data_IF_155549322056
#
_entry.id   IF_155549322056
#
_cell.length_a   1.000
_cell.length_b   1.000
_cell.length_c   1.000
_cell.angle_alpha   90.00
_cell.angle_beta   90.00
_cell.angle_gamma   90.00
#
_symmetry.space_group_name_H-M   'P 1'
#
loop_
_entity.id
_entity.type
_entity.pdbx_description
1 polymer ?
#
# COMPACT_ATOMS: atom_id res chain seq x y z
N UNK A 1 11.20 -3.61 -13.18
CA UNK A 1 13.04 -3.14 -13.20
C UNK A 1 13.16 -2.23 -11.94
N UNK A 2 13.89 -2.44 -11.33
CA UNK A 2 14.20 -1.86 -10.26
C UNK A 2 15.03 -0.48 -10.60
N UNK A 3 14.63 0.69 -10.51
CA UNK A 3 14.64 2.26 -10.86
C UNK A 3 16.13 1.97 -10.26
N UNK A 4 17.26 2.47 -11.83
CA UNK A 4 18.74 2.63 -11.54
C UNK A 4 19.24 3.84 -10.97
N UNK A 5 18.08 5.09 -10.32
CA UNK A 5 18.76 6.21 -9.31
C UNK A 5 18.51 5.39 -7.87
N UNK A 6 17.87 3.96 -7.50
CA UNK A 6 17.32 3.60 -6.27
C UNK A 6 19.09 3.33 -5.89
N UNK A 7 19.68 3.96 -4.74
CA UNK A 7 20.58 3.53 -3.77
C UNK A 7 20.74 2.70 -2.78
N UNK A 8 20.79 1.33 -2.59
CA UNK A 8 20.01 0.35 -1.77
C UNK A 8 21.33 0.15 -1.31
N UNK A 9 22.73 0.53 -1.30
CA UNK A 9 23.76 0.11 -0.24
C UNK A 9 24.26 1.16 0.35
N UNK A 10 23.36 2.43 0.46
CA UNK A 10 23.67 3.48 1.83
C UNK A 10 23.59 2.44 3.23
N UNK A 11 23.69 3.29 4.51
CA UNK A 11 23.67 2.72 5.69
C UNK A 11 22.75 3.73 5.88
N UNK A 12 21.32 3.28 6.48
CA UNK A 12 20.65 3.91 6.95
C UNK A 12 19.64 3.07 8.09
N UNK A 13 19.28 3.81 9.46
CA UNK A 13 17.98 2.81 10.25
C UNK A 13 16.73 3.75 9.93
N UNK A 14 16.16 2.70 9.57
CA UNK A 14 14.96 2.73 9.16
C UNK A 14 13.57 2.11 10.54
N UNK A 15 12.73 3.05 10.84
CA UNK A 15 11.92 2.56 12.15
C UNK A 15 10.61 2.70 11.63
N UNK A 16 9.51 1.13 11.68
CA UNK A 16 8.83 1.20 11.06
C UNK A 16 7.60 0.66 12.66
N UNK A 17 6.35 1.34 12.15
CA UNK A 17 5.05 0.78 12.23
C UNK A 17 3.99 0.26 11.32
N UNK A 18 2.51 -0.33 11.87
CA UNK A 18 1.71 -0.52 10.49
C UNK A 18 0.68 -0.12 10.88
N UNK A 19 -0.54 -0.21 9.75
CA UNK A 19 -1.69 0.17 9.94
C UNK A 19 -2.14 -1.14 10.19
N UNK A 20 -3.46 -0.65 10.90
CA UNK A 20 -4.54 -1.97 11.32
C UNK A 20 -4.73 -3.13 11.47
N UNK A 21 -3.05 -3.89 11.22
CA UNK A 21 -2.92 -5.08 11.80
C UNK A 21 -4.10 -5.84 11.22
N UNK A 22 -4.31 -5.94 10.01
CA UNK A 22 -5.55 -6.92 9.39
C UNK A 22 -4.81 -8.27 9.34
N UNK A 23 -3.55 -8.52 9.47
CA UNK A 23 -2.87 -9.91 9.33
C UNK A 23 -2.84 -10.92 8.33
N UNK A 24 -4.52 -11.00 7.81
CA UNK A 24 -4.75 -11.73 6.37
C UNK A 24 -6.07 -11.16 5.70
N UNK A 25 -6.25 -11.00 5.15
CA UNK A 25 -7.20 -10.85 4.23
C UNK A 25 -8.17 -11.76 3.59
N UNK A 26 -9.66 -11.79 3.48
CA UNK A 26 -10.33 -12.94 3.77
C UNK A 26 -11.67 -13.07 3.10
N UNK A 27 -12.65 -13.59 2.77
CA UNK A 27 -13.59 -13.31 2.48
C UNK A 27 -14.67 -14.00 3.32
N UNK A 28 -15.52 -13.04 3.99
CA UNK A 28 -16.72 -13.84 5.14
C UNK A 28 -18.11 -13.79 4.00
N UNK A 29 -18.96 -14.44 4.72
CA UNK A 29 -20.27 -14.61 4.01
C UNK A 29 -21.05 -13.91 2.98
N UNK A 30 -20.60 -12.37 3.43
CA UNK A 30 -21.31 -11.27 2.47
C UNK A 30 -20.33 -10.11 2.27
N UNK A 31 -19.11 -10.18 2.87
CA UNK A 31 -17.84 -9.10 2.89
C UNK A 31 -16.18 -9.68 2.91
N UNK A 32 -16.17 -9.04 2.78
CA UNK A 32 -14.44 -9.06 3.65
C UNK A 32 -13.85 -8.82 4.93
N UNK A 33 -13.34 -9.55 5.77
CA UNK A 33 -12.87 -8.97 6.94
C UNK A 33 -12.57 -7.60 7.23
N UNK A 34 -12.39 -7.11 6.25
CA UNK A 34 -11.74 -5.67 6.44
C UNK A 34 -11.67 -5.00 5.35
N UNK A 35 -11.92 -3.67 5.77
CA UNK A 35 -12.69 -2.51 4.24
C UNK A 35 -11.82 -2.65 3.38
N UNK A 36 -12.17 -3.04 1.87
CA UNK A 36 -11.32 -3.35 0.95
C UNK A 36 -10.73 -2.03 -0.26
N UNK A 37 -11.36 -0.72 1.04
CA UNK A 37 -10.55 0.52 -0.01
C UNK A 37 -9.80 1.31 1.45
N UNK A 38 -8.93 0.37 2.49
CA UNK A 38 -7.73 0.45 2.87
C UNK A 38 -6.93 0.04 2.37
N UNK A 39 -5.61 0.99 2.48
CA UNK A 39 -4.12 0.15 2.25
C UNK A 39 -3.90 -0.44 3.52
N UNK A 40 -2.78 -1.36 3.22
CA UNK A 40 -2.25 -1.71 4.09
C UNK A 40 -0.71 -1.13 4.16
N UNK A 41 0.11 0.00 5.12
CA UNK A 41 1.18 0.70 4.82
C UNK A 41 1.91 -0.02 6.14
N UNK A 42 3.58 -0.05 5.92
CA UNK A 42 4.05 -0.99 6.94
C UNK A 42 5.11 0.91 6.41
N UNK A 43 5.62 1.29 7.34
CA UNK A 43 6.50 2.53 7.07
C UNK A 43 7.30 3.38 8.40
N UNK A 44 7.84 4.49 8.75
CA UNK A 44 7.53 5.30 9.40
C UNK A 44 9.07 6.29 9.23
N UNK A 45 9.68 6.48 10.40
CA UNK A 45 11.00 7.24 10.15
C UNK A 45 12.31 6.68 9.50
N UNK A 46 12.81 7.52 8.54
CA UNK A 46 14.45 6.85 8.41
C UNK A 46 15.48 7.91 8.82
N UNK A 47 16.67 7.52 8.91
CA UNK A 47 17.76 8.46 9.35
C UNK A 47 19.23 7.92 8.83
N UNK A 48 19.70 8.76 8.85
CA UNK A 48 21.30 8.32 8.70
C UNK A 48 22.31 9.02 9.27
N UNK A 49 23.12 7.95 10.37
CA UNK A 49 24.53 8.34 11.00
C UNK A 49 23.04 8.25 12.59
N UNK A 50 23.58 9.26 13.33
CA UNK A 50 22.76 8.98 14.56
C UNK A 50 21.52 9.07 14.92
N UNK A 51 20.89 8.62 15.80
CA UNK A 51 19.54 8.73 16.04
C UNK A 51 19.07 10.02 16.56
N UNK A 52 17.76 11.08 15.99
CA UNK A 52 17.96 12.17 16.26
C UNK A 52 17.29 12.15 18.02
N UNK A 53 17.60 13.07 18.71
CA UNK A 53 16.68 13.50 19.67
C UNK A 53 15.08 13.84 19.91
N UNK A 54 14.28 12.90 19.54
CA UNK A 54 12.74 13.41 19.47
C UNK A 54 12.31 13.73 20.97
N UNK A 55 12.77 13.71 21.61
CA UNK A 55 11.79 14.30 23.31
C UNK A 55 11.26 15.60 23.27
N UNK A 56 12.33 16.70 22.54
CA UNK A 56 11.81 17.79 22.82
C UNK A 56 10.16 18.12 21.17
N UNK A 57 10.37 17.30 20.52
CA UNK A 57 9.00 17.01 19.92
C UNK A 57 7.89 16.44 20.53
N UNK A 58 8.07 15.50 21.44
CA UNK A 58 6.94 14.86 22.32
C UNK A 58 6.50 15.86 23.07
N UNK A 59 6.98 16.37 23.83
CA UNK A 59 6.89 17.19 25.19
C UNK A 59 6.41 18.61 24.21
N UNK A 60 6.31 19.16 22.73
CA UNK A 60 5.54 19.93 22.49
C UNK A 60 4.07 19.58 22.31
N UNK A 61 4.30 18.02 22.17
CA UNK A 61 2.34 17.57 21.72
C UNK A 61 1.69 17.76 22.80
N UNK A 62 2.00 18.34 24.22
CA UNK A 62 1.46 18.60 25.23
C UNK A 62 0.50 17.59 25.61
N UNK A 63 0.81 16.48 25.36
CA UNK A 63 -0.34 15.01 25.72
C UNK A 63 -0.01 15.02 26.75
N UNK A 64 -1.47 14.27 27.38
CA UNK A 64 -2.03 14.28 29.30
C UNK A 64 -0.37 13.19 29.27
N UNK A 65 -0.21 13.71 31.24
CA UNK A 65 -0.07 12.95 31.88
C UNK A 65 0.11 11.22 31.96
N UNK A 66 -1.01 10.29 31.65
CA UNK A 66 -1.37 9.31 31.17
C UNK A 66 -1.42 8.83 30.33
N UNK A 67 -0.74 9.33 29.10
CA UNK A 67 -0.06 8.89 27.82
C UNK A 67 1.24 8.35 27.92
N UNK A 68 1.48 6.82 27.60
CA UNK A 68 2.51 6.34 27.98
C UNK A 68 3.26 6.43 26.39
N UNK A 69 2.50 6.19 25.75
CA UNK A 69 2.93 6.18 24.35
C UNK A 69 2.28 7.19 23.20
N UNK A 70 3.40 7.75 22.46
CA UNK A 70 2.60 8.52 21.31
C UNK A 70 1.92 7.46 20.78
N UNK A 71 1.22 7.75 20.13
CA UNK A 71 -0.01 7.34 18.82
C UNK A 71 -0.57 8.48 17.77
N UNK A 72 -0.85 8.09 16.67
CA UNK A 72 -1.57 8.72 15.88
C UNK A 72 -3.13 9.54 16.30
N UNK A 73 -3.95 8.73 16.93
CA UNK A 73 -4.96 9.07 17.86
C UNK A 73 -4.62 10.54 18.79
N UNK A 74 -3.36 10.45 19.10
CA UNK A 74 -3.02 11.52 20.38
C UNK A 74 -2.74 12.49 19.45
N UNK A 75 -2.14 12.88 18.02
CA UNK A 75 -1.46 14.16 16.80
C UNK A 75 -3.06 14.14 16.09
N UNK A 76 -3.96 13.31 15.34
CA UNK A 76 -4.84 14.17 14.87
C UNK A 76 -6.09 12.42 15.23
N UNK A 77 -7.27 12.76 14.24
CA UNK A 77 -8.59 12.47 14.60
C UNK A 77 -9.57 12.79 12.92
N UNK A 78 -10.33 12.10 12.95
CA UNK A 78 -11.08 12.27 11.58
C UNK A 78 -10.56 11.14 10.68
N UNK A 79 -11.51 11.43 9.31
CA UNK A 79 -10.78 11.26 7.82
C UNK A 79 -9.77 11.75 7.87
N UNK A 80 -8.99 11.85 6.35
CA UNK A 80 -7.87 12.63 6.14
C UNK A 80 -7.93 14.08 6.16
N UNK A 81 -9.04 13.96 5.99
CA UNK A 81 -8.90 16.19 5.36
C UNK A 81 -9.05 16.65 7.04
N UNK A 82 -9.84 16.22 7.71
CA UNK A 82 -10.29 16.69 9.14
C UNK A 82 -8.69 16.17 10.24
N UNK A 83 -8.14 14.78 9.73
CA UNK A 83 -6.68 15.04 10.33
C UNK A 83 -5.73 16.30 10.12
N UNK A 84 -5.46 16.91 8.61
CA UNK A 84 -5.01 18.02 8.66
C UNK A 84 -5.17 19.09 8.86
N UNK A 85 -5.85 19.53 10.16
CA UNK A 85 -6.38 20.59 10.69
C UNK A 85 -5.95 20.13 12.05
N UNK A 86 -4.90 19.36 12.61
CA UNK A 86 -4.11 19.14 13.34
C UNK A 86 -2.94 20.32 13.49
N UNK A 87 -2.71 21.13 14.50
CA UNK A 87 -1.51 21.58 15.12
C UNK A 87 -0.57 20.70 15.77
N UNK A 88 -0.66 19.65 16.26
CA UNK A 88 0.45 18.41 16.62
C UNK A 88 1.05 18.32 15.04
N UNK A 89 0.14 18.31 14.03
CA UNK A 89 0.64 17.59 12.68
C UNK A 89 1.83 18.38 12.36
N UNK A 90 1.49 19.60 12.58
CA UNK A 90 2.23 20.52 11.98
C UNK A 90 3.45 20.29 12.67
N UNK A 91 3.68 20.23 13.82
CA UNK A 91 5.11 20.36 14.93
C UNK A 91 5.36 18.80 14.56
N UNK A 92 4.89 18.02 13.97
CA UNK A 92 5.59 16.88 14.00
C UNK A 92 6.48 16.76 12.41
N UNK A 93 6.08 17.26 11.40
CA UNK A 93 6.01 17.34 9.90
C UNK A 93 7.46 18.26 10.53
N UNK A 94 7.22 19.93 10.51
CA UNK A 94 8.02 20.67 10.92
C UNK A 94 9.52 20.31 11.68
N UNK A 95 8.92 19.35 12.58
CA UNK A 95 10.44 18.56 13.44
C UNK A 95 11.21 17.86 12.36
N UNK A 96 10.72 16.86 11.35
CA UNK A 96 11.14 16.07 10.24
C UNK A 96 11.97 16.78 9.54
N UNK A 97 11.13 17.83 8.81
CA UNK A 97 12.08 19.03 8.55
C UNK A 97 13.20 19.29 8.52
N UNK A 98 13.23 19.74 9.51
CA UNK A 98 14.46 20.27 10.53
C UNK A 98 15.51 19.37 11.32
N UNK A 99 15.09 18.07 11.14
CA UNK A 99 16.10 17.76 12.36
C UNK A 99 16.96 15.83 11.51
N UNK A 100 16.98 16.24 9.96
CA UNK A 100 17.84 15.06 9.38
C UNK A 100 17.12 13.94 9.24
N UNK A 101 15.64 14.10 9.53
CA UNK A 101 14.76 12.61 9.27
C UNK A 101 13.91 12.82 7.98
N UNK A 102 13.79 11.89 7.74
CA UNK A 102 13.38 11.26 6.09
C UNK A 102 12.01 10.40 6.47
N UNK A 103 10.94 10.17 5.82
CA UNK A 103 9.83 9.66 5.94
C UNK A 103 9.92 8.38 4.94
N UNK A 104 9.68 6.92 5.23
CA UNK A 104 9.49 6.04 4.27
C UNK A 104 8.25 5.17 4.64
N UNK A 105 7.71 4.72 3.45
CA UNK A 105 7.20 3.57 3.46
C UNK A 105 6.50 2.69 2.13
N UNK A 106 5.96 1.60 2.65
CA UNK A 106 5.11 0.55 1.67
C UNK A 106 3.53 0.46 1.73
N UNK A 107 2.88 1.31 0.82
CA UNK A 107 1.79 0.85 0.43
C UNK A 107 1.16 -0.07 -0.33
N UNK A 108 0.17 -0.95 0.07
CA UNK A 108 -0.31 -1.94 -0.75
C UNK A 108 -1.99 -2.11 -0.82
N UNK A 109 -2.63 -1.82 -1.81
CA UNK A 109 -3.82 -1.64 -2.11
C UNK A 109 -4.39 -2.83 -1.71
N UNK A 110 -4.92 -3.34 -0.79
CA UNK A 110 -5.54 -4.67 -0.54
C UNK A 110 -6.27 -5.22 -1.87
N UNK A 111 -7.16 -5.04 -1.94
CA UNK A 111 -8.11 -5.15 -3.26
C UNK A 111 -7.42 -5.62 -4.60
N UNK A 112 -6.90 -4.71 -4.84
CA UNK A 112 -5.57 -4.27 -6.17
C UNK A 112 -4.85 -5.89 -5.71
N UNK A 113 -4.16 -5.69 -4.99
CA UNK A 113 -3.11 -7.13 -4.60
C UNK A 113 -4.26 -8.17 -4.68
N UNK A 114 -5.05 -8.30 -4.32
CA UNK A 114 -5.80 -9.46 -3.84
C UNK A 114 -6.56 -10.53 -5.49
N UNK A 115 -6.34 -9.70 -6.57
CA UNK A 115 -7.35 -9.66 -8.17
C UNK A 115 -6.01 -9.66 -8.94
N UNK A 116 -4.93 -8.97 -9.17
CA UNK A 116 -4.06 -8.76 -9.83
C UNK A 116 -3.19 -10.26 -10.34
N UNK A 117 -3.72 -11.35 -9.49
CA UNK A 117 -2.71 -12.97 -9.93
C UNK A 117 -3.85 -13.24 -11.29
N UNK A 118 -4.88 -12.78 -11.25
CA UNK A 118 -6.08 -13.33 -12.56
C UNK A 118 -5.55 -13.07 -13.38
N UNK A 119 -4.83 -11.30 -14.05
CA UNK A 119 -4.06 -11.12 -15.06
C UNK A 119 -2.90 -11.46 -14.97
N UNK A 120 -2.20 -11.66 -14.19
CA UNK A 120 -0.83 -12.35 -13.98
C UNK A 120 -0.89 -13.70 -14.64
N UNK A 121 -1.74 -14.10 -14.16
CA UNK A 121 -2.26 -15.86 -14.94
C UNK A 121 -2.66 -15.92 -16.46
N UNK A 122 -3.54 -15.19 -16.84
CA UNK A 122 -3.63 -15.44 -17.84
C UNK A 122 -2.56 -14.76 -18.81
N UNK A 123 -1.47 -13.25 -18.46
CA UNK A 123 -0.39 -12.82 -19.16
C UNK A 123 0.51 -14.48 -19.47
N UNK A 124 1.15 -15.07 -18.23
CA UNK A 124 1.53 -16.51 -18.31
C UNK A 124 1.28 -17.15 -19.36
N UNK A 125 0.27 -17.64 -19.58
CA UNK A 125 -0.20 -18.25 -20.44
C UNK A 125 -0.23 -17.80 -21.72
N UNK A 126 0.03 -17.05 -22.23
CA UNK A 126 0.27 -15.90 -23.36
C UNK A 126 1.00 -15.60 -23.73
N UNK A 127 2.02 -15.59 -24.66
CA UNK A 127 3.20 -15.57 -25.48
C UNK A 127 3.21 -14.92 -26.03
N UNK A 128 2.52 -13.86 -26.42
CA UNK A 128 2.63 -12.71 -27.32
C UNK A 128 2.00 -11.62 -26.07
N UNK A 129 1.23 -11.55 -25.06
CA UNK A 129 1.32 -10.91 -23.93
C UNK A 129 2.44 -10.55 -23.08
N UNK A 130 3.01 -12.12 -23.03
CA UNK A 130 4.56 -11.38 -21.72
C UNK A 130 5.64 -10.67 -23.12
N UNK A 131 5.34 -10.26 -24.64
CA UNK A 131 5.98 -9.52 -25.61
C UNK A 131 5.35 -8.24 -25.30
N UNK A 132 4.22 -8.12 -25.23
CA UNK A 132 3.62 -6.93 -24.93
C UNK A 132 4.29 -5.60 -23.71
N UNK A 133 5.03 -6.81 -22.89
CA UNK A 133 5.80 -6.04 -21.54
C UNK A 133 4.80 -5.42 -20.03
N UNK A 134 5.22 -4.83 -19.54
CA UNK A 134 4.92 -4.85 -18.15
C UNK A 134 3.14 -3.48 -18.25
N UNK A 135 3.39 -2.71 -18.64
CA UNK A 135 2.47 -1.59 -19.13
C UNK A 135 1.07 -1.93 -19.77
N UNK A 136 1.36 -3.05 -20.61
CA UNK A 136 0.41 -3.68 -21.11
C UNK A 136 -0.47 -4.58 -20.12
N UNK A 137 -0.03 -5.17 -19.29
CA UNK A 137 -0.28 -6.27 -18.03
C UNK A 137 -0.81 -5.45 -17.03
N UNK A 138 -0.18 -3.89 -17.10
CA UNK A 138 -0.86 -2.81 -15.81
C UNK A 138 -2.05 -2.75 -16.47
N UNK A 139 -2.43 -2.39 -17.24
CA UNK A 139 -3.40 -1.99 -17.98
C UNK A 139 -4.85 -2.56 -17.68
N UNK A 140 -4.53 -4.23 -17.65
CA UNK A 140 -5.47 -4.54 -17.81
C UNK A 140 -6.12 -4.55 -16.07
N UNK A 141 -4.99 -4.72 -15.62
CA UNK A 141 -4.43 -4.85 -13.85
C UNK A 141 -5.71 -3.65 -13.49
N UNK A 142 -5.78 -2.89 -14.02
CA UNK A 142 -6.40 -1.38 -13.79
C UNK A 142 -7.62 -1.25 -14.15
N UNK A 143 -7.84 -1.93 -15.04
CA UNK A 143 -9.51 -2.25 -15.71
C UNK A 143 -9.98 -2.85 -14.72
N UNK A 144 -9.29 -4.18 -14.69
CA UNK A 144 -10.14 -5.16 -13.57
C UNK A 144 -10.32 -4.54 -12.31
N UNK A 145 -9.18 -3.59 -12.03
CA UNK A 145 -9.49 -3.23 -10.33
C UNK A 145 -10.86 -1.90 -10.51
N UNK A 146 -10.97 -1.52 -11.48
CA UNK A 146 -12.03 -0.20 -11.52
C UNK A 146 -13.30 -0.98 -11.48
N UNK A 147 -12.96 -1.90 -12.22
CA UNK A 147 -14.65 -2.58 -12.16
C UNK A 147 -14.86 -3.67 -11.35
N UNK A 148 -13.79 -4.21 -10.70
CA UNK A 148 -14.17 -5.14 -9.36
C UNK A 148 -14.36 -4.07 -8.29
N UNK A 149 -14.21 -2.80 -8.03
CA UNK A 149 -15.06 -1.39 -7.20
C UNK A 149 -16.56 -1.37 -7.40
N UNK A 150 -16.50 -1.31 -8.65
CA UNK A 150 -17.94 -1.36 -9.00
C UNK A 150 -18.88 -2.37 -8.91
N UNK A 151 -18.34 -3.26 -9.05
CA UNK A 151 -19.40 -4.54 -9.14
C UNK A 151 -18.66 -5.37 -7.71
N UNK A 152 -17.99 -4.47 -6.92
CA UNK A 152 -17.99 -5.47 -5.68
C UNK A 152 -18.85 -6.48 -5.02
N UNK A 153 -20.12 -6.34 -5.00
CA UNK A 153 -21.01 -7.34 -4.69
C UNK A 153 -21.02 -8.53 -6.05
N UNK A 154 -20.75 -8.44 -7.29
CA UNK A 154 -20.84 -9.49 -7.94
C UNK A 154 -19.83 -10.14 -8.29
N UNK A 155 -18.40 -9.24 -7.40
CA UNK A 155 -16.77 -9.67 -7.50
C UNK A 155 -16.84 -11.41 -6.03
N UNK A 156 -17.84 -10.49 -5.00
CA UNK A 156 -17.59 -11.04 -4.15
C UNK A 156 -18.32 -12.78 -4.39
N UNK A 157 -19.33 -11.99 -4.64
CA UNK A 157 -20.54 -13.40 -5.40
C UNK A 157 -19.33 -14.50 -6.02
N UNK A 158 -18.93 -13.89 -7.21
CA UNK A 158 -18.08 -14.58 -7.95
C UNK A 158 -16.58 -15.42 -7.15
N UNK A 159 -15.67 -14.75 -6.04
CA UNK A 159 -15.01 -15.55 -5.51
C UNK A 159 -15.42 -16.55 -4.57
N UNK A 160 -16.68 -16.09 -3.90
CA UNK A 160 -17.52 -17.35 -2.96
C UNK A 160 -18.10 -18.48 -3.88
N UNK A 161 -18.35 -18.58 -5.03
CA UNK A 161 -18.79 -19.00 -5.65
C UNK A 161 -17.64 -20.43 -6.54
N UNK A 162 -16.56 -19.91 -6.41
CA UNK A 162 -15.26 -20.92 -6.96
C UNK A 162 -13.89 -20.60 -5.97
N UNK A 163 -14.21 -20.68 -4.83
CA UNK A 163 -13.51 -20.75 -4.01
C UNK A 163 -12.04 -19.50 -3.74
N UNK A 164 -12.55 -18.60 -4.71
CA UNK A 164 -11.13 -17.63 -4.79
C UNK A 164 -10.30 -17.58 -3.71
N UNK A 165 -8.95 -17.44 -3.77
CA UNK A 165 -7.88 -17.37 -4.94
C UNK A 165 -7.66 -19.02 -4.95
N UNK A 166 -8.49 -20.00 -4.35
CA UNK A 166 -8.22 -21.72 -4.67
C UNK A 166 -8.96 -21.61 -5.82
N UNK A 167 -9.03 -21.40 -7.09
CA UNK A 167 -9.77 -21.84 -8.28
C UNK A 167 -9.17 -23.48 -8.68
N UNK A 168 -10.24 -24.29 -8.26
CA UNK A 168 -10.00 -26.00 -8.60
C UNK A 168 -10.14 -26.38 -10.24
N UNK A 169 -9.14 -26.46 -10.46
CA UNK A 169 -8.91 -27.34 -11.59
C UNK A 169 -10.02 -27.50 -12.51
N UNK A 170 -11.54 -27.83 -12.53
CA UNK A 170 -12.41 -28.41 -13.05
C UNK A 170 -13.42 -27.13 -13.18
N UNK A 171 -13.03 -26.27 -12.45
CA UNK A 171 -13.70 -25.16 -12.62
C UNK A 171 -12.95 -24.09 -13.44
N UNK A 172 -11.93 -24.04 -13.48
CA UNK A 172 -11.40 -22.74 -14.46
C UNK A 172 -12.20 -22.01 -15.73
N UNK A 173 -12.45 -23.31 -16.08
CA UNK A 173 -13.31 -22.64 -17.70
C UNK A 173 -15.06 -22.15 -17.00
N UNK A 174 -15.38 -22.47 -15.68
CA UNK A 174 -16.60 -21.70 -15.83
C UNK A 174 -16.06 -20.45 -14.86
N UNK A 175 -15.35 -20.33 -13.82
CA UNK A 175 -14.74 -19.26 -13.29
C UNK A 175 -14.46 -18.21 -14.62
N UNK A 176 -14.16 -18.60 -15.62
CA UNK A 176 -13.20 -17.59 -16.87
C UNK A 176 -14.63 -16.90 -17.42
N UNK A 177 -15.77 -18.33 -18.03
CA UNK A 177 -17.04 -17.62 -18.78
C UNK A 177 -17.57 -16.63 -17.28
N UNK A 178 -18.14 -17.01 -16.50
CA UNK A 178 -18.73 -15.99 -15.56
C UNK A 178 -17.75 -14.40 -15.15
N UNK A 179 -16.31 -14.43 -15.14
CA UNK A 179 -15.54 -13.66 -15.25
C UNK A 179 -16.11 -12.62 -16.25
N UNK A 180 -15.84 -13.18 -17.63
CA UNK A 180 -15.96 -12.72 -18.97
C UNK A 180 -17.13 -12.03 -18.49
N UNK A 181 -18.26 -12.75 -18.47
CA UNK A 181 -19.40 -12.38 -18.48
C UNK A 181 -19.61 -10.50 -17.43
N UNK A 182 -18.73 -10.32 -16.19
CA UNK A 182 -19.26 -9.59 -15.77
C UNK A 182 -18.28 -8.32 -16.54
N UNK A 183 -17.50 -8.27 -17.65
CA UNK A 183 -17.04 -7.43 -18.56
C UNK A 183 -18.15 -7.12 -19.14
N UNK A 184 -19.21 -7.59 -19.64
CA UNK A 184 -20.08 -7.68 -20.95
C UNK A 184 -20.63 -6.12 -21.04
N UNK A 185 -21.07 -5.57 -19.78
CA UNK A 185 -21.47 -4.13 -19.89
C UNK A 185 -21.05 -3.11 -20.14
N UNK A 186 -19.30 -3.57 -20.19
CA UNK A 186 -18.10 -2.69 -19.59
C UNK A 186 -17.43 -2.18 -20.66
N UNK A 187 -17.29 -3.33 -21.57
CA UNK A 187 -16.85 -3.04 -23.20
C UNK A 187 -17.00 -2.20 -24.31
N UNK A 188 -18.03 -1.61 -24.34
CA UNK A 188 -18.47 -0.64 -24.91
C UNK A 188 -18.18 0.85 -24.20
N UNK A 189 -17.48 0.88 -23.17
CA UNK A 189 -17.01 1.89 -22.41
C UNK A 189 -15.76 2.12 -22.93
N UNK A 190 -15.43 3.18 -23.28
CA UNK A 190 -14.14 4.07 -23.80
C UNK A 190 -12.69 3.76 -22.39
N UNK A 191 -13.27 3.80 -21.47
CA UNK A 191 -12.49 3.79 -20.27
C UNK A 191 -12.18 2.55 -20.01
N UNK A 192 -12.92 1.29 -20.26
CA UNK A 192 -12.66 -0.24 -19.92
C UNK A 192 -12.17 -0.95 -21.04
N UNK A 193 -12.98 -0.71 -22.70
CA UNK A 193 -13.02 -1.29 -23.15
C UNK A 193 -11.22 -2.02 -23.70
N UNK A 194 -10.40 -0.87 -24.07
CA UNK A 194 -8.88 -1.67 -24.17
C UNK A 194 -8.58 -2.98 -23.01
N UNK A 195 -8.57 -2.48 -21.48
CA UNK A 195 -8.17 -3.15 -20.05
C UNK A 195 -8.79 -4.62 -20.31
N UNK A 196 -10.50 -4.50 -20.30
CA UNK A 196 -10.91 -5.71 -20.23
C UNK A 196 -11.38 -6.74 -21.57
N UNK A 197 -11.41 -5.93 -22.51
CA UNK A 197 -11.26 -6.32 -24.05
C UNK A 197 -10.21 -7.26 -24.33
N UNK A 198 -9.24 -6.72 -23.60
CA UNK A 198 -7.85 -7.64 -23.86
C UNK A 198 -7.57 -8.47 -23.00
N UNK A 199 -7.86 -8.15 -21.57
CA UNK A 199 -8.19 -9.68 -20.92
C UNK A 199 -9.26 -10.41 -21.18
N UNK A 200 -10.08 -10.13 -21.65
CA UNK A 200 -11.44 -11.10 -22.37
C UNK A 200 -10.45 -12.13 -22.84
N UNK A 201 -9.87 -11.72 -23.78
CA UNK A 201 -8.89 -12.75 -24.95
C UNK A 201 -8.27 -13.52 -24.53
N UNK A 202 -7.20 -13.06 -23.81
CA UNK A 202 -6.01 -13.55 -23.13
C UNK A 202 -6.66 -14.96 -22.09
N UNK A 203 -7.77 -14.16 -21.06
CA UNK A 203 -8.67 -15.54 -20.29
C UNK A 203 -9.20 -16.25 -21.47
N UNK A 204 -9.51 -16.37 -22.55
CA UNK A 204 -10.25 -17.37 -23.95
C UNK A 204 -9.20 -18.34 -24.34
N UNK A 205 -7.46 -17.53 -24.33
CA UNK A 205 -6.27 -18.65 -24.47
C UNK A 205 -6.17 -19.64 -23.21
N UNK A 206 -6.25 -19.10 -21.93
CA UNK A 206 -6.12 -19.92 -20.71
C UNK A 206 -7.05 -20.69 -20.73
N UNK A 207 -8.69 -20.71 -21.30
CA UNK A 207 -9.33 -21.60 -21.18
C UNK A 207 -8.96 -22.78 -22.22
N UNK A 208 -8.32 -22.59 -23.20
CA UNK A 208 -7.46 -23.48 -23.84
C UNK A 208 -6.53 -24.74 -22.97
N UNK A 209 -6.21 -23.96 -22.16
CA UNK A 209 -5.05 -24.63 -20.90
C UNK A 209 -5.07 -25.00 -19.76
N UNK A 210 -6.76 -24.85 -19.52
CA UNK A 210 -7.49 -24.74 -18.23
C UNK A 210 -6.62 -25.04 -17.14
N UNK A 211 -5.67 -23.86 -17.25
CA UNK A 211 -5.09 -22.97 -16.20
C UNK A 211 -5.36 -21.76 -15.45
N UNK A 212 -4.90 -21.16 -14.51
CA UNK A 212 -4.84 -20.04 -14.11
C UNK A 212 -3.61 -20.24 -12.60
N UNK A 213 -2.40 -20.03 -12.90
CA UNK A 213 -1.33 -20.49 -12.20
C UNK A 213 -1.21 -19.61 -11.04
N UNK A 214 -1.44 -18.67 -11.09
CA UNK A 214 -1.65 -17.55 -9.71
C UNK A 214 -2.69 -17.54 -8.81
N UNK A 215 -3.74 -18.29 -9.23
CA UNK A 215 -4.83 -17.79 -8.19
C UNK A 215 -5.62 -19.67 -8.44
N UNK A 216 -4.68 -20.90 -8.19
CA UNK A 216 -5.04 -21.91 -7.87
C UNK A 216 -4.06 -22.57 -6.47
N UNK A 217 -4.38 -23.59 -5.96
CA UNK A 217 -3.61 -24.00 -4.93
C UNK A 217 -3.18 -23.46 -4.03
N UNK A 218 -4.11 -22.74 -3.54
CA UNK A 218 -4.44 -21.66 -2.55
C UNK A 218 -5.23 -22.08 -1.29
N UNK A 219 -5.42 -21.33 0.09
CA UNK A 219 -6.83 -21.55 1.02
C UNK A 219 -8.20 -20.84 0.28
N UNK A 220 -9.08 -21.67 0.33
CA UNK A 220 -10.37 -21.18 0.21
C UNK A 220 -10.21 -19.60 1.08
N UNK A 221 -10.98 -18.85 0.36
CA UNK A 221 -11.00 -17.41 0.18
C UNK A 221 -10.47 -17.00 1.20
N UNK A 222 -9.29 -17.38 0.80
CA UNK A 222 -8.12 -16.47 1.99
C UNK A 222 -7.28 -15.95 0.66
N UNK A 223 -7.56 -14.24 0.58
CA UNK A 223 -7.20 -13.19 -0.62
C UNK A 223 -5.47 -13.40 -0.57
N UNK A 224 -5.35 -12.98 0.97
CA UNK A 224 -3.52 -12.48 1.18
C UNK A 224 -3.42 -13.27 2.14
N UNK A 225 -2.84 -14.05 2.43
CA UNK A 225 -2.35 -15.26 3.65
C UNK A 225 -1.66 -14.52 4.82
N UNK A 226 -1.03 -13.75 4.40
CA UNK A 226 0.05 -12.56 5.50
C UNK A 226 0.89 -11.65 4.89
N UNK A 227 1.42 -10.65 5.51
CA UNK A 227 2.05 -9.57 4.77
C UNK A 227 3.25 -9.49 5.37
N UNK A 228 4.20 -11.22 5.22
CA UNK A 228 5.84 -11.34 5.72
C UNK A 228 6.77 -10.75 4.63
N UNK A 229 6.34 -10.93 3.31
CA UNK A 229 7.19 -10.18 2.65
C UNK A 229 7.47 -9.02 2.24
N UNK A 230 6.21 -7.84 2.59
CA UNK A 230 6.66 -6.41 2.98
C UNK A 230 7.30 -6.29 3.83
N UNK A 231 7.22 -6.90 5.19
CA UNK A 231 8.70 -6.99 6.16
C UNK A 231 10.25 -7.67 5.77
N UNK A 232 10.17 -8.19 4.79
CA UNK A 232 11.43 -8.96 4.68
C UNK A 232 11.79 -8.10 3.15
N UNK A 233 11.08 -7.03 2.87
CA UNK A 233 11.66 -6.66 1.38
C UNK A 233 12.89 -5.90 1.84
N UNK A 234 12.62 -4.79 2.58
CA UNK A 234 13.36 -3.81 2.84
C UNK A 234 14.56 -4.54 3.85
N UNK A 235 14.36 -5.58 4.29
CA UNK A 235 15.57 -6.02 5.27
C UNK A 235 16.66 -6.76 3.93
N UNK A 236 16.28 -7.17 2.86
CA UNK A 236 17.18 -7.63 2.25
C UNK A 236 18.06 -6.73 0.95
N UNK A 237 16.59 -5.89 0.84
CA UNK A 237 17.05 -4.30 -0.24
C UNK A 237 18.04 -3.78 -0.09
N UNK A 238 17.67 -3.28 1.26
CA UNK A 238 18.80 -2.38 2.42
C UNK A 238 19.78 -2.87 3.22
N UNK A 239 20.30 -4.06 2.44
CA UNK A 239 20.99 -5.01 3.58
C UNK A 239 22.19 -4.41 4.43
N UNK A 240 22.61 -3.07 4.25
CA UNK A 240 23.91 -1.93 4.80
C UNK A 240 22.88 -1.48 5.71
N UNK A 241 21.95 -1.48 6.13
CA UNK A 241 20.85 -0.56 6.50
C UNK A 241 20.55 -1.33 7.94
N UNK A 242 20.42 -0.15 9.18
CA UNK A 242 19.57 -1.45 10.22
C UNK A 242 17.67 -1.36 9.95
N UNK A 243 17.33 -2.26 10.64
CA UNK A 243 15.33 -2.11 10.37
C UNK A 243 15.21 -2.32 11.83
N UNK A 244 14.20 -1.58 12.54
CA UNK A 244 13.84 -1.82 13.87
C UNK A 244 12.25 -1.30 13.66
N UNK A 245 11.55 -2.68 14.09
CA UNK A 245 9.92 -3.17 13.65
C UNK A 245 9.07 -2.70 14.96
N UNK A 246 8.07 -2.28 14.82
CA UNK A 246 7.29 -2.87 16.26
C UNK A 246 7.05 -4.02 16.20
N UNK A 247 6.30 -4.08 17.23
CA UNK A 247 6.51 -5.92 17.89
C UNK A 247 5.11 -6.30 17.47
N UNK A 248 4.93 -7.31 16.21
CA UNK A 248 3.86 -7.83 15.77
C UNK A 248 4.41 -9.16 15.60
N UNK A 249 3.11 -9.90 16.69
CA UNK A 249 3.78 -11.07 17.41
C UNK A 249 3.72 -12.05 16.38
N UNK A 250 2.36 -12.21 15.43
CA UNK A 250 2.51 -13.11 14.39
C UNK A 250 3.56 -12.93 13.15
N UNK A 251 3.70 -11.53 13.12
CA UNK A 251 5.21 -11.55 11.76
C UNK A 251 6.52 -11.73 12.76
N UNK A 252 6.36 -11.77 13.85
CA UNK A 252 7.75 -12.26 14.79
C UNK A 252 7.99 -13.50 14.83
N UNK A 253 7.13 -14.39 14.64
CA UNK A 253 6.78 -15.91 14.80
C UNK A 253 7.28 -16.48 13.82
N UNK A 254 6.41 -15.37 12.36
CA UNK A 254 6.50 -16.29 11.05
C UNK A 254 8.56 -16.17 10.75
N UNK A 255 8.34 -15.01 10.91
CA UNK A 255 9.92 -14.41 10.46
C UNK A 255 11.27 -15.36 10.97
N UNK A 256 10.84 -15.66 12.53
CA UNK A 256 11.33 -16.45 13.48
C UNK A 256 12.11 -17.84 12.81
N UNK A 257 10.64 -18.52 11.75
CA UNK A 257 10.89 -19.59 11.09
C UNK A 257 12.42 -19.51 10.01
N UNK A 258 12.47 -18.39 9.41
CA UNK A 258 13.23 -18.36 8.51
C UNK A 258 15.25 -17.90 8.65
N UNK A 259 16.13 -17.78 8.11
CA UNK A 259 17.70 -17.62 8.35
C UNK A 259 16.94 -16.93 6.35
N UNK A 260 17.70 -15.59 6.89
CA UNK A 260 17.77 -15.00 5.78
C UNK A 260 19.13 -14.72 5.26
N UNK A 261 19.30 -15.32 4.01
CA UNK A 261 20.66 -15.17 3.61
C UNK A 261 20.86 -14.60 2.10
N UNK A 262 22.67 -13.78 2.23
CA UNK A 262 22.77 -12.90 1.04
C UNK A 262 24.49 -13.51 0.85
N UNK A 263 24.57 -13.62 -0.07
CA UNK A 263 25.92 -14.04 -0.42
C UNK A 263 26.60 -15.42 0.52
N UNK A 264 25.62 -16.22 1.06
CA UNK A 264 26.03 -17.29 2.22
C UNK A 264 26.15 -16.52 3.74
N UNK A 265 25.55 -15.28 4.19
CA UNK A 265 26.17 -14.76 4.85
C UNK A 265 24.45 -14.82 5.65
N UNK A 266 24.11 -14.74 6.89
CA UNK A 266 23.11 -14.30 7.64
C UNK A 266 22.58 -13.03 7.66
N UNK A 267 21.71 -11.99 7.84
CA UNK A 267 21.05 -10.68 7.79
C UNK A 267 20.50 -11.13 8.51
N UNK A 268 21.74 -9.92 9.75
CA UNK A 268 20.78 -9.91 10.87
C UNK A 268 20.49 -8.90 11.49
N UNK A 269 20.63 -8.02 10.11
CA UNK A 269 19.76 -6.29 10.37
C UNK A 269 18.94 -5.72 10.49
N UNK A 270 17.78 -6.31 11.53
CA UNK A 270 16.56 -6.04 12.07
C UNK A 270 16.40 -6.66 13.15
N UNK A 271 15.71 -5.64 13.98
CA UNK A 271 15.28 -6.41 15.17
C UNK A 271 13.54 -5.97 15.47
N UNK A 272 12.44 -6.48 16.04
CA UNK A 272 11.56 -6.06 17.09
C UNK A 272 11.56 -5.34 17.94
N UNK A 273 10.95 -4.91 18.56
CA UNK A 273 11.37 -3.91 20.02
C UNK A 273 9.86 -3.08 19.98
N UNK A 274 9.90 -2.95 21.33
CA UNK A 274 8.80 -2.63 22.52
C UNK A 274 8.04 -1.37 21.78
N UNK A 275 7.01 -1.38 21.25
CA UNK A 275 6.78 0.73 21.05
C UNK A 275 7.13 1.73 22.63
N UNK A 276 6.92 1.09 23.32
CA UNK A 276 7.21 2.11 24.76
C UNK A 276 8.30 2.11 25.08
N UNK A 277 9.44 1.42 24.02
CA UNK A 277 10.81 1.92 24.49
C UNK A 277 11.73 2.65 23.62
N UNK A 278 10.71 2.87 22.40
CA UNK A 278 10.96 3.81 20.98
C UNK A 278 10.51 4.69 20.67
N UNK A 279 10.99 5.53 21.12
CA UNK A 279 10.25 6.97 20.62
C UNK A 279 9.84 6.83 18.79
N UNK A 280 10.89 6.53 18.27
CA UNK A 280 10.95 6.81 16.94
C UNK A 280 9.94 5.76 16.24
N UNK A 281 9.50 4.53 17.09
CA UNK A 281 8.29 3.61 16.74
C UNK A 281 6.99 4.94 16.62
N UNK A 282 7.10 4.93 18.10
CA UNK A 282 5.53 5.82 18.20
C UNK A 282 5.27 6.98 17.50
N UNK A 283 6.48 7.73 17.01
CA UNK A 283 6.51 8.57 15.60
C UNK A 283 6.13 8.03 14.51
N UNK A 284 6.62 6.52 13.96
CA UNK A 284 6.49 6.01 13.02
C UNK A 284 5.21 5.69 13.07
N UNK A 285 3.87 5.26 13.95
CA UNK A 285 2.40 5.47 14.00
C UNK A 285 2.15 6.40 13.19
N UNK A 286 2.61 7.98 14.06
CA UNK A 286 1.71 8.73 13.66
C UNK A 286 2.05 8.99 11.98
N UNK A 287 3.07 8.59 11.12
CA UNK A 287 3.12 9.04 9.79
C UNK A 287 2.32 7.24 9.15
N UNK A 288 2.65 6.20 9.23
CA UNK A 288 1.66 5.62 8.50
C UNK A 288 0.09 5.47 8.96
N UNK A 289 0.00 5.69 10.26
CA UNK A 289 -1.49 6.27 10.49
C UNK A 289 -1.96 7.36 9.61
N UNK A 290 -1.48 8.51 9.45
CA UNK A 290 -1.90 9.38 8.20
C UNK A 290 -1.73 8.87 7.02
N UNK A 291 -0.67 8.52 6.20
CA UNK A 291 -0.53 7.75 5.36
C UNK A 291 -1.47 6.71 5.07
N UNK A 292 -2.03 6.03 5.98
CA UNK A 292 -3.24 5.04 5.95
C UNK A 292 -4.33 6.07 5.47
N UNK A 293 -5.11 7.23 6.58
CA UNK A 293 -6.10 7.61 6.21
C UNK A 293 -5.74 8.69 4.51
N UNK A 294 -4.60 8.64 4.12
CA UNK A 294 -4.60 9.07 2.87
C UNK A 294 -4.95 8.24 1.87
N UNK A 295 -4.54 7.34 2.00
CA UNK A 295 -4.74 6.59 0.60
C UNK A 295 -6.71 6.04 1.27
N UNK A 296 -6.79 5.80 2.19
CA UNK A 296 -8.48 5.44 2.49
C UNK A 296 -9.82 6.69 1.66
N UNK A 297 -9.04 7.93 1.93
CA UNK A 297 -9.23 9.17 1.17
C UNK A 297 -9.34 9.03 0.07
N UNK A 298 -8.59 8.81 -0.82
CA UNK A 298 -7.73 8.59 -2.45
C UNK A 298 -8.67 7.36 -2.74
N UNK A 299 -8.84 6.30 -2.10
CA UNK A 299 -9.62 5.10 -2.99
C UNK A 299 -11.38 5.23 -2.79
N UNK A 300 -11.78 6.48 -1.81
CA UNK A 300 -12.76 6.35 -1.41
C UNK A 300 -13.58 7.97 -2.48
N UNK A 301 -12.74 8.67 -2.87
CA UNK A 301 -12.98 10.15 -3.26
C UNK A 301 -13.07 10.04 -4.76
N UNK A 302 -13.83 10.66 -5.49
CA UNK A 302 -13.19 10.73 -6.92
C UNK A 302 -12.58 12.27 -7.25
N UNK A 303 -12.02 12.20 -8.40
CA UNK A 303 -10.94 13.43 -8.71
C UNK A 303 -11.78 14.20 -8.60
N UNK A 304 -13.11 14.81 -8.86
CA UNK A 304 -13.77 16.27 -8.59
C UNK A 304 -13.82 16.34 -7.37
N UNK A 305 -14.76 15.42 -6.30
CA UNK A 305 -14.34 15.56 -4.99
C UNK A 305 -13.37 15.91 -4.14
N UNK A 306 -11.86 15.40 -4.84
CA UNK A 306 -10.97 15.56 -4.60
C UNK A 306 -10.32 17.30 -4.37
N UNK A 307 -11.25 17.51 -5.76
CA UNK A 307 -10.27 18.66 -6.30
C UNK A 307 -10.90 19.97 -5.41
N UNK A 308 -12.58 19.56 -5.01
CA UNK A 308 -13.41 20.47 -4.42
C UNK A 308 -12.73 20.45 -3.28
N UNK A 309 -12.01 19.43 -2.35
CA UNK A 309 -12.00 19.28 -0.78
C UNK A 309 -11.12 20.11 -0.81
N UNK A 310 -9.59 20.12 -1.75
CA UNK A 310 -8.25 20.55 -1.76
C UNK A 310 -8.41 21.98 -2.34
N UNK A 311 -9.50 22.48 -2.77
CA UNK A 311 -9.66 23.75 -3.29
C UNK A 311 -10.26 24.71 -2.00
N UNK A 312 -10.60 23.80 -1.17
CA UNK A 312 -11.74 23.87 0.35
C UNK A 312 -10.90 24.37 1.39
N UNK A 313 -9.48 23.79 1.46
CA UNK A 313 -8.81 23.86 2.90
C UNK A 313 -8.80 25.33 3.56
N UNK A 314 -8.86 25.07 4.90
CA UNK A 314 -7.93 26.09 5.48
C UNK A 314 -7.18 26.40 5.61
N UNK A 315 -6.08 27.60 6.22
CA UNK A 315 -4.61 27.34 5.62
C UNK A 315 -3.80 26.40 7.04
N UNK A 316 -4.01 26.09 8.24
CA UNK A 316 -3.46 25.07 8.62
C UNK A 316 -3.84 23.71 7.79
N UNK A 317 -4.76 23.34 7.36
CA UNK A 317 -4.58 22.32 6.20
C UNK A 317 -3.78 22.18 5.42
N UNK A 318 -3.63 23.57 4.52
CA UNK A 318 -2.66 23.78 3.52
C UNK A 318 -1.67 23.49 4.00
N UNK A 319 -1.10 24.56 4.90
CA UNK A 319 0.26 24.27 5.33
C UNK A 319 0.56 22.76 5.98
N UNK A 320 -0.29 21.95 6.65
CA UNK A 320 -0.03 20.70 6.77
C UNK A 320 0.30 20.00 5.50
N UNK A 321 -0.79 19.40 4.43
CA UNK A 321 -0.89 19.08 3.53
C UNK A 321 0.59 19.64 2.57
N UNK A 322 0.89 20.55 2.50
CA UNK A 322 2.44 21.01 2.17
C UNK A 322 3.51 20.31 2.27
N UNK A 323 3.75 20.55 4.32
CA UNK A 323 4.74 19.85 4.35
C UNK A 323 4.71 18.49 4.37
N UNK A 324 3.65 17.57 4.49
CA UNK A 324 3.92 16.46 3.87
C UNK A 324 4.31 15.96 2.54
N UNK A 325 3.49 16.45 1.38
CA UNK A 325 4.20 16.57 0.18
C UNK A 325 5.84 16.79 0.07
N UNK A 326 6.32 18.23 0.36
CA UNK A 326 7.29 18.16 0.44
C UNK A 326 8.71 16.97 0.72
N UNK A 327 8.11 16.40 2.38
CA UNK A 327 8.32 15.20 3.45
C UNK A 327 8.43 14.31 1.93
N UNK A 328 7.69 13.84 1.55
CA UNK A 328 7.30 12.92 0.52
C UNK A 328 8.47 13.39 -0.32
N UNK A 329 8.29 14.52 -1.27
CA UNK A 329 9.47 14.64 -2.50
C UNK A 329 10.86 14.60 -2.11
N UNK A 330 11.06 15.25 -0.38
CA UNK A 330 12.93 14.97 -0.28
C UNK A 330 13.28 13.91 -0.11
N UNK A 331 12.07 12.61 0.88
CA UNK A 331 12.60 11.59 0.85
C UNK A 331 12.52 10.31 -0.26
N UNK A 332 11.54 11.30 -1.20
CA UNK A 332 12.32 10.23 -2.73
C UNK A 332 13.67 10.77 -3.28
N UNK A 333 13.81 12.18 -3.54
CA UNK A 333 15.08 12.72 -3.74
C UNK A 333 16.16 12.34 -2.78
N UNK A 334 16.13 11.94 -1.43
CA UNK A 334 16.63 11.37 -0.74
C UNK A 334 17.64 9.89 -1.17
N UNK A 335 16.36 9.24 -1.67
CA UNK A 335 16.20 7.92 -2.12
C UNK A 335 15.18 7.25 -2.64
N UNK A 336 14.80 6.81 -3.90
CA UNK A 336 13.60 6.06 -4.73
C UNK A 336 13.23 4.72 -3.55
N UNK A 337 14.09 4.56 -3.10
CA UNK A 337 13.53 3.25 -2.65
C UNK A 337 12.73 3.40 -0.73
N UNK A 338 13.12 4.29 -0.67
CA UNK A 338 12.26 4.93 0.49
C UNK A 338 10.69 4.89 0.65
N UNK A 339 10.46 5.18 -0.36
CA UNK A 339 8.52 5.26 -1.03
C UNK A 339 8.34 3.97 -2.07
N UNK A 340 7.30 3.20 -1.58
CA UNK A 340 6.56 2.29 -2.34
C UNK A 340 5.02 2.48 -2.53
N UNK A 341 4.65 2.32 -3.62
CA UNK A 341 3.14 2.56 -3.47
C UNK A 341 2.88 0.97 -4.60
N UNK A 342 1.99 -0.33 -4.22
CA UNK A 342 1.52 -0.77 -5.01
C UNK A 342 0.03 -1.18 -5.24
N UNK A 343 -0.09 -0.77 -6.04
CA UNK A 343 -1.74 -0.02 -6.39
C UNK A 343 -2.31 0.26 -7.77
N UNK A 344 -3.41 0.49 -8.11
CA UNK A 344 -3.97 0.47 -9.57
C UNK A 344 -3.83 2.03 -9.93
N UNK A 345 -3.57 2.32 -11.50
CA UNK A 345 -3.01 3.64 -11.66
C UNK A 345 -3.65 4.51 -11.83
N UNK A 346 -5.45 4.06 -11.55
CA UNK A 346 -6.58 4.86 -11.37
C UNK A 346 -6.45 5.82 -9.90
N UNK A 347 -6.05 4.73 -8.59
CA UNK A 347 -6.15 5.42 -7.06
C UNK A 347 -4.73 6.21 -6.97
N UNK A 348 -3.73 5.41 -7.94
CA UNK A 348 -2.31 6.12 -7.70
C UNK A 348 -2.30 8.04 -8.69
N UNK A 349 -2.66 7.86 -9.61
CA UNK A 349 -3.38 9.14 -10.26
C UNK A 349 -3.72 9.96 -9.48
N UNK A 350 -4.98 9.89 -8.57
CA UNK A 350 -5.89 10.70 -7.44
C UNK A 350 -5.29 11.93 -6.81
N UNK A 351 -3.56 11.14 -6.46
CA UNK A 351 -2.71 11.96 -5.74
C UNK A 351 -2.16 12.93 -6.44
N UNK A 352 -1.83 13.07 -7.69
CA UNK A 352 -1.62 13.91 -8.52
C UNK A 352 -2.67 15.01 -8.61
N UNK A 353 -3.86 14.92 -8.64
CA UNK A 353 -4.78 15.55 -8.36
C UNK A 353 -4.80 16.66 -7.00
N UNK A 354 -4.67 16.46 -5.99
CA UNK A 354 -4.03 16.81 -4.67
C UNK A 354 -2.50 17.70 -4.43
N UNK A 355 -2.05 17.17 -5.93
CA UNK A 355 -0.52 17.99 -5.85
C UNK A 355 -0.70 19.65 -6.86
N UNK A 356 -1.84 19.12 -7.51
CA UNK A 356 -2.41 20.24 -8.95
C UNK A 356 -2.74 21.22 -8.13
N UNK A 357 -3.94 20.88 -7.35
CA UNK A 357 -4.42 21.87 -6.43
C UNK A 357 -3.55 22.91 -5.51
N UNK A 358 -2.38 22.32 -5.00
CA UNK A 358 -1.41 22.57 -3.96
C UNK A 358 -0.83 23.95 -5.23
N UNK A 359 -0.35 23.44 -6.43
CA UNK A 359 0.51 24.38 -7.32
C UNK A 359 -0.52 25.63 -7.46
N UNK A 360 -1.86 25.43 -7.75
CA UNK A 360 -2.57 26.70 -7.84
C UNK A 360 -2.61 26.95 -6.93
N UNK A 361 -2.85 26.83 -6.10
CA UNK A 361 -2.91 27.71 -5.14
C UNK A 361 -1.32 28.71 -4.36
N UNK A 362 -0.63 28.32 -4.90
CA UNK A 362 0.74 29.07 -5.09
C UNK A 362 1.07 29.67 -6.33
N UNK A 363 0.67 29.57 -7.43
CA UNK A 363 0.64 30.75 -8.11
C UNK A 363 -0.34 31.92 -8.14
#
# INVERSE_FOLDING_TARGET
MLDPSANFDGAYTFCYDETNNIRKFYLRESDFNSTFTDNFVLGGLVYQGAAPDVQSLIDSFKLQKSVKEVKFKHIAKGGFIECLSSQKLKLFFEYIASNGLYIHYSSLNILYWSIVDIVDSAVELSEVSQQLGPQFANTMKNDLYKLARIEIDSMISLFRKYGYPNIKKNEVLSFIEDMSDLFTDYLDDVEFHFGLESLRQILKEAKKKDSLPFVMDADDFVLINDFSQFYLRPVYMFKNSQHIFDNEESIVKLLSEYKIMYDSKELNNFVFVDSESNQLIQLSDVLVGLIGKLYSYVNTNNRVQIHSDFCSLSQIQRDNIDLLLWLIDRSRDKNIGFLRSTDAYEEMSKIEVIRACRIESHA
#
